data_IF_005697892333
#
_entry.id   IF_005697892333
#
_cell.length_a   1.000
_cell.length_b   1.000
_cell.length_c   1.000
_cell.angle_alpha   90.00
_cell.angle_beta   90.00
_cell.angle_gamma   90.00
#
_symmetry.space_group_name_H-M   'P 1'
#
loop_
_entity.id
_entity.type
_entity.pdbx_description
1 polymer ?
#
# COMPACT_ATOMS: atom_id res chain seq x y z
N UNK A 1 7.55 -11.78 3.64
CA UNK A 1 8.03 -10.60 4.71
C UNK A 1 6.56 -10.62 5.65
N UNK A 2 6.51 -11.00 6.62
CA UNK A 2 5.43 -10.76 7.05
C UNK A 2 5.31 -9.04 7.60
N UNK A 3 4.04 -8.39 7.67
CA UNK A 3 4.30 -6.99 8.46
C UNK A 3 2.98 -7.38 9.19
N UNK A 4 3.05 -6.03 9.76
CA UNK A 4 1.66 -5.91 11.29
C UNK A 4 1.77 -4.50 11.37
N UNK A 5 0.34 -3.66 11.53
CA UNK A 5 0.56 -2.85 12.08
C UNK A 5 -0.74 -2.63 12.51
N UNK A 6 -0.52 -2.28 14.06
CA UNK A 6 -1.91 -1.69 15.03
C UNK A 6 -2.30 -0.44 14.98
N UNK A 7 -3.61 -0.70 14.30
CA UNK A 7 -4.48 0.97 14.97
C UNK A 7 -5.31 0.57 16.48
N UNK A 8 -5.18 1.87 16.97
CA UNK A 8 -5.82 2.40 18.07
C UNK A 8 -6.65 3.46 17.63
N UNK A 9 -8.12 3.23 17.82
CA UNK A 9 -9.01 4.17 17.77
C UNK A 9 -10.52 4.20 18.70
N UNK A 10 -10.99 5.34 19.05
CA UNK A 10 -12.11 5.30 20.23
C UNK A 10 -13.25 5.83 19.26
N UNK A 11 -13.67 5.30 19.33
CA UNK A 11 -15.54 5.44 18.61
C UNK A 11 -16.00 6.31 19.75
N UNK A 12 -17.00 7.43 18.97
CA UNK A 12 -17.70 8.24 20.01
C UNK A 12 -18.30 7.75 20.74
N UNK A 13 -18.09 8.15 22.23
CA UNK A 13 -19.44 7.16 23.32
C UNK A 13 -19.16 5.57 23.16
N UNK A 14 -17.52 5.25 23.04
CA UNK A 14 -17.36 4.13 23.35
C UNK A 14 -16.09 3.77 23.85
N UNK A 15 -15.83 2.52 23.87
CA UNK A 15 -14.01 2.35 25.00
C UNK A 15 -13.49 2.48 23.80
N UNK A 16 -12.36 2.45 23.96
CA UNK A 16 -11.21 2.59 22.79
C UNK A 16 -11.02 1.02 22.61
N UNK A 17 -10.87 0.78 20.93
CA UNK A 17 -10.83 -0.64 20.38
C UNK A 17 -9.39 -0.63 19.86
N UNK A 18 -8.43 -1.79 19.75
CA UNK A 18 -7.31 -2.13 19.53
C UNK A 18 -7.63 -3.37 18.07
N UNK A 19 -7.10 -2.75 16.87
CA UNK A 19 -7.45 -3.56 15.70
C UNK A 19 -5.71 -3.82 15.19
N UNK A 20 -5.19 -5.18 15.18
CA UNK A 20 -4.20 -5.27 14.72
C UNK A 20 -4.40 -5.62 12.99
N UNK A 21 -3.66 -5.35 12.20
CA UNK A 21 -3.80 -6.12 10.97
C UNK A 21 -2.13 -7.22 10.97
N UNK A 22 -2.40 -8.50 10.81
CA UNK A 22 -1.22 -8.41 9.81
C UNK A 22 -1.22 -9.21 8.66
N UNK A 23 0.02 -8.95 7.85
CA UNK A 23 -0.13 -9.00 6.56
C UNK A 23 1.17 -9.93 6.19
N UNK A 24 0.57 -11.57 5.74
CA UNK A 24 1.44 -12.49 5.34
C UNK A 24 2.03 -12.40 4.21
N UNK A 25 2.76 -12.07 3.23
CA UNK A 25 2.97 -11.23 1.76
C UNK A 25 3.54 -12.78 1.48
N UNK A 26 3.68 -13.55 1.73
CA UNK A 26 4.16 -14.87 1.34
C UNK A 26 3.32 -15.77 0.68
N UNK A 27 2.23 -15.78 1.82
CA UNK A 27 0.78 -16.77 1.85
C UNK A 27 -0.22 -15.96 1.35
N UNK A 28 -0.31 -14.80 0.96
CA UNK A 28 -0.84 -13.71 0.52
C UNK A 28 -2.38 -13.59 1.32
N UNK A 29 -2.18 -13.56 2.59
CA UNK A 29 -2.86 -14.21 4.04
C UNK A 29 -2.85 -12.47 4.52
N UNK A 30 -4.02 -12.12 4.88
CA UNK A 30 -4.11 -11.07 5.79
C UNK A 30 -5.06 -11.12 7.27
N UNK A 31 -4.75 -11.29 8.19
CA UNK A 31 -5.05 -11.49 9.55
C UNK A 31 -5.71 -10.08 10.10
N UNK A 32 -7.19 -10.13 10.14
CA UNK A 32 -7.21 -8.56 11.42
C UNK A 32 -7.48 -9.22 13.12
N UNK A 33 -7.40 -8.95 13.86
CA UNK A 33 -7.59 -9.19 15.35
C UNK A 33 -8.07 -8.16 16.07
N UNK A 34 -9.60 -8.37 16.63
CA UNK A 34 -9.83 -7.01 17.05
C UNK A 34 -10.06 -7.76 18.44
N UNK A 35 -9.15 -6.86 18.99
CA UNK A 35 -8.91 -7.38 20.79
C UNK A 35 -10.07 -7.27 21.68
N UNK A 36 -11.21 -6.54 21.48
CA UNK A 36 -11.82 -6.26 22.05
C UNK A 36 -13.28 -7.29 21.87
N UNK A 37 -13.51 -7.61 20.80
CA UNK A 37 -14.26 -9.08 20.52
C UNK A 37 -13.81 -10.16 20.64
N UNK A 38 -12.31 -10.24 20.34
CA UNK A 38 -11.56 -11.61 20.84
C UNK A 38 -11.71 -12.07 19.40
N UNK A 39 -11.64 -11.38 18.44
CA UNK A 39 -12.28 -12.44 16.99
C UNK A 39 -10.91 -11.74 16.51
N UNK A 40 -10.50 -13.21 15.89
CA UNK A 40 -9.27 -12.64 14.51
C UNK A 40 -10.58 -13.30 12.93
N UNK A 41 -10.11 -12.48 12.36
CA UNK A 41 -10.66 -12.52 10.77
C UNK A 41 -9.68 -13.05 9.87
N UNK A 42 -9.83 -13.61 8.85
CA UNK A 42 -9.05 -14.42 7.98
C UNK A 42 -9.46 -13.44 6.79
N UNK A 43 -8.77 -13.43 5.61
CA UNK A 43 -8.68 -12.30 4.23
C UNK A 43 -7.29 -13.22 3.41
N UNK A 44 -7.78 -13.31 2.04
CA UNK A 44 -6.89 -13.24 1.06
C UNK A 44 -6.04 -11.42 1.00
N UNK A 45 -5.37 -11.32 0.46
CA UNK A 45 -5.12 -10.32 -0.15
C UNK A 45 -5.05 -10.48 -1.63
N UNK A 46 -5.69 -9.25 -2.10
CA UNK A 46 -5.99 -9.46 -3.17
C UNK A 46 -5.40 -8.75 -4.12
N UNK A 47 -3.86 -8.37 -4.02
CA UNK A 47 -2.91 -8.03 -4.32
C UNK A 47 -1.66 -8.02 -3.74
N UNK A 48 -0.34 -8.70 -4.53
CA UNK A 48 0.52 -9.40 -4.38
C UNK A 48 1.12 -8.18 -3.99
N UNK A 49 2.11 -7.21 -3.36
CA UNK A 49 2.71 -6.19 -3.18
C UNK A 49 4.07 -6.48 -3.92
N UNK A 50 3.64 -5.34 -5.35
CA UNK A 50 5.34 -5.11 -5.97
C UNK A 50 6.23 -4.36 -5.58
N UNK A 51 7.24 -5.06 -4.83
CA UNK A 51 8.09 -4.79 -4.19
C UNK A 51 9.14 -3.87 -4.94
N UNK A 52 8.92 -3.69 -6.04
CA UNK A 52 9.79 -3.09 -6.88
C UNK A 52 8.89 -2.61 -8.13
N UNK A 53 9.32 -1.24 -9.33
CA UNK A 53 8.84 -1.34 -10.57
C UNK A 53 9.05 -2.63 -11.28
N UNK A 54 7.75 -3.30 -11.77
CA UNK A 54 8.47 -4.07 -13.36
C UNK A 54 9.13 -3.76 -14.30
N UNK A 55 9.77 -4.65 -15.11
CA UNK A 55 10.15 -4.08 -16.35
C UNK A 55 9.31 -3.58 -17.63
N UNK A 56 8.13 -4.30 -16.88
CA UNK A 56 6.57 -4.09 -18.25
C UNK A 56 5.78 -2.68 -17.19
N UNK A 57 6.69 -1.88 -16.55
CA UNK A 57 5.41 -0.56 -16.38
C UNK A 57 6.40 0.38 -17.19
N UNK A 58 5.30 1.32 -17.63
CA UNK A 58 5.23 2.32 -18.52
C UNK A 58 5.41 3.70 -17.64
N UNK A 59 6.41 4.43 -17.97
CA UNK A 59 7.04 5.72 -17.48
C UNK A 59 6.03 6.55 -17.51
N UNK A 60 5.24 7.15 -16.69
CA UNK A 60 4.63 8.66 -16.79
C UNK A 60 4.91 9.91 -16.72
N UNK A 61 5.78 9.92 -15.70
CA UNK A 61 6.17 11.56 -15.85
C UNK A 61 7.30 11.71 -14.27
N UNK A 62 7.61 12.85 -14.23
CA UNK A 62 8.84 12.78 -12.94
C UNK A 62 8.25 13.82 -12.19
N UNK A 63 7.94 14.07 -10.71
CA UNK A 63 7.61 14.65 -9.74
C UNK A 63 9.19 15.27 -8.70
N UNK A 64 8.96 16.89 -8.11
CA UNK A 64 9.90 17.01 -7.46
C UNK A 64 8.96 17.54 -6.20
N UNK A 65 9.16 16.77 -5.16
CA UNK A 65 8.45 16.56 -3.55
C UNK A 65 9.46 17.72 -2.60
N UNK A 66 8.91 18.30 -1.95
CA UNK A 66 9.63 19.38 -1.17
C UNK A 66 9.31 20.90 -1.29
N UNK A 67 10.18 21.50 -0.56
CA UNK A 67 10.48 23.26 -0.88
C UNK A 67 11.52 23.25 -0.76
N UNK A 68 12.64 24.38 -1.60
CA UNK A 68 13.78 25.17 -1.08
C UNK A 68 14.74 23.90 -1.55
N UNK A 69 15.86 24.36 -0.38
CA UNK A 69 16.24 22.96 -0.73
C UNK A 69 16.58 21.66 -0.37
N UNK A 70 15.12 21.62 0.26
CA UNK A 70 14.57 20.24 1.20
C UNK A 70 14.14 19.84 -0.46
N UNK A 71 14.48 19.34 -1.41
CA UNK A 71 13.59 18.76 -2.92
C UNK A 71 14.00 17.07 -2.82
N UNK A 72 12.79 16.44 -2.97
CA UNK A 72 13.31 14.90 -3.92
C UNK A 72 12.68 14.90 -5.04
N UNK A 73 13.43 14.26 -5.91
CA UNK A 73 12.90 13.88 -7.10
C UNK A 73 12.34 12.61 -7.50
N UNK A 74 11.43 12.23 -7.71
CA UNK A 74 10.42 10.90 -7.90
C UNK A 74 10.76 10.72 -9.36
N UNK A 75 10.33 9.86 -9.85
CA UNK A 75 9.57 8.86 -11.16
C UNK A 75 8.24 8.12 -10.49
N UNK A 76 7.46 8.49 -11.86
CA UNK A 76 6.10 7.91 -11.29
C UNK A 76 6.04 6.63 -12.59
N UNK A 77 5.29 5.47 -12.38
CA UNK A 77 5.52 4.69 -13.45
C UNK A 77 3.55 3.79 -13.08
N UNK A 78 3.32 3.80 -14.72
CA UNK A 78 1.67 2.78 -14.50
C UNK A 78 2.23 1.42 -14.77
N UNK A 79 2.00 0.29 -14.04
CA UNK A 79 1.49 -0.88 -14.48
C UNK A 79 0.20 -1.44 -14.30
N UNK A 80 -0.23 -2.32 -15.35
CA UNK A 80 -1.56 -3.21 -15.40
C UNK A 80 -1.19 -4.67 -14.80
N UNK A 81 -1.50 -4.73 -13.61
CA UNK A 81 -1.24 -6.12 -13.13
C UNK A 81 -2.91 -6.49 -13.07
N UNK A 82 -3.23 -7.73 -13.68
CA UNK A 82 -4.71 -8.62 -13.83
C UNK A 82 -6.27 -7.41 -13.76
N UNK A 83 -5.67 -6.98 -14.42
CA UNK A 83 -6.62 -5.61 -15.49
C UNK A 83 -6.69 -4.61 -14.66
N UNK A 84 -6.09 -4.11 -13.35
CA UNK A 84 -5.91 -3.19 -12.12
C UNK A 84 -4.89 -2.50 -12.65
N UNK A 85 -5.14 -0.68 -12.97
CA UNK A 85 -4.27 -0.21 -13.12
C UNK A 85 -3.31 0.42 -11.83
N UNK A 86 -1.92 0.25 -11.22
CA UNK A 86 -1.40 0.59 -10.28
C UNK A 86 -0.62 2.00 -11.04
N UNK A 87 -0.41 2.73 -9.64
CA UNK A 87 0.77 3.45 -9.75
C UNK A 87 1.70 3.58 -9.06
N UNK A 88 3.10 3.67 -9.14
CA UNK A 88 4.08 3.40 -8.25
C UNK A 88 5.02 4.72 -8.51
N UNK A 89 5.43 5.46 -7.35
CA UNK A 89 6.07 6.69 -7.38
C UNK A 89 7.27 6.38 -6.13
N UNK A 90 8.56 6.06 -7.09
CA UNK A 90 9.59 6.08 -6.37
C UNK A 90 10.77 7.39 -6.42
N UNK A 91 11.76 7.33 -5.61
CA UNK A 91 12.69 8.35 -5.43
C UNK A 91 13.75 8.24 -6.62
N UNK A 92 14.03 9.15 -7.22
CA UNK A 92 14.90 9.05 -7.68
C UNK A 92 16.71 9.29 -7.37
N UNK A 93 16.82 9.17 -6.32
CA UNK A 93 18.39 9.59 -5.74
C UNK A 93 18.89 7.98 -5.59
N UNK A 94 18.64 7.43 -6.19
CA UNK A 94 19.33 6.09 -6.54
C UNK A 94 18.88 4.55 -5.17
N UNK A 95 18.33 5.01 -4.75
CA UNK A 95 17.64 4.14 -3.11
C UNK A 95 16.33 3.64 -4.15
N UNK A 96 15.91 4.15 -4.59
CA UNK A 96 14.30 3.82 -5.11
C UNK A 96 13.13 3.56 -4.19
N UNK A 97 13.30 4.64 -3.27
CA UNK A 97 12.76 4.43 -2.05
C UNK A 97 10.79 4.95 -2.45
N UNK A 98 9.97 3.93 -1.68
CA UNK A 98 8.59 3.50 -2.25
C UNK A 98 7.75 5.17 -1.81
N UNK A 99 7.67 6.43 -2.29
CA UNK A 99 6.88 7.67 -1.70
C UNK A 99 5.75 7.28 -1.65
N UNK A 100 4.72 6.98 -2.55
CA UNK A 100 3.44 6.82 -2.87
C UNK A 100 3.37 5.58 -3.83
N UNK A 101 1.82 5.14 -3.97
CA UNK A 101 1.19 4.04 -4.74
C UNK A 101 0.02 4.28 -4.70
N UNK A 102 -1.05 4.77 -5.33
CA UNK A 102 -2.59 4.48 -5.50
C UNK A 102 -2.87 3.48 -5.89
N UNK A 103 -3.88 2.59 -5.63
CA UNK A 103 -4.48 1.24 -6.20
C UNK A 103 -5.46 1.79 -6.64
N UNK A 104 -6.19 2.21 -8.13
CA UNK A 104 -7.26 2.79 -8.46
C UNK A 104 -8.01 1.29 -8.71
N UNK A 105 -8.81 0.73 -8.15
CA UNK A 105 -9.66 0.30 -8.72
C UNK A 105 -10.33 0.40 -9.72
N UNK A 106 -10.19 0.04 -11.12
CA UNK A 106 -11.08 -0.09 -12.15
C UNK A 106 -12.02 -0.83 -12.07
N UNK A 107 -13.61 -0.73 -12.20
CA UNK A 107 -14.54 -1.75 -12.08
C UNK A 107 -15.04 -2.13 -13.46
N UNK A 108 -15.03 -3.62 -13.71
CA UNK A 108 -15.05 -4.35 -14.88
C UNK A 108 -16.24 -3.72 -15.66
N UNK A 109 -16.67 -2.96 -15.62
CA UNK A 109 -18.12 -2.48 -16.57
C UNK A 109 -17.51 -1.36 -17.65
N UNK A 110 -16.85 -2.09 -18.54
CA UNK A 110 -16.47 -1.40 -19.99
C UNK A 110 -15.63 -2.79 -20.68
#
# INVERSE_FOLDING_TARGET
MVGMRGVSFTIPNQQKSNLWIIENIKTGQTYTIDEDEKKCYKSSIPIKPVNCIPDTATYLHSSTYGYGDKQIMADTWYVNIDQVINYATVSRDGLCVPLGGHVFFTDPTV
#
